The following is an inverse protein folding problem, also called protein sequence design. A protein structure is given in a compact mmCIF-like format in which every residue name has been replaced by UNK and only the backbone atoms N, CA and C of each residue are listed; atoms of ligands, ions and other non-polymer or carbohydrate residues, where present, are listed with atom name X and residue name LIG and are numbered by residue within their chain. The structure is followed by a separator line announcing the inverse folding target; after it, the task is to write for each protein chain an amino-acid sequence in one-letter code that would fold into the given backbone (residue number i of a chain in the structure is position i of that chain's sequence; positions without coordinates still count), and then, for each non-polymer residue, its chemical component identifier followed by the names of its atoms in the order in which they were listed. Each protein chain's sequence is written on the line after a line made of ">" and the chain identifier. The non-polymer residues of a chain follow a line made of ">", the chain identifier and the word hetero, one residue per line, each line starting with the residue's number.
data_IF_192551920953
#
_entry.id   IF_192551920953
#
_cell.length_a   1.000
_cell.length_b   1.000
_cell.length_c   1.000
_cell.angle_alpha   90.00
_cell.angle_beta   90.00
_cell.angle_gamma   90.00
#
_symmetry.space_group_name_H-M   'P 1'
#
loop_
_entity.id
_entity.type
_entity.pdbx_description
1 polymer ?
#
# COMPACT_ATOMS: atom_id res chain seq x y z
N UNK A 1 21.33 -8.01 -13.10
CA UNK A 1 20.85 -6.64 -13.89
C UNK A 1 19.82 -6.33 -13.86
N UNK A 2 18.96 -6.10 -12.76
CA UNK A 2 17.58 -5.54 -12.85
C UNK A 2 17.50 -4.15 -12.99
N UNK A 3 17.01 -3.77 -14.20
CA UNK A 3 16.50 -2.19 -14.43
C UNK A 3 15.81 -1.64 -13.04
N UNK A 4 16.63 -1.00 -11.98
CA UNK A 4 15.37 -0.68 -11.00
C UNK A 4 14.82 0.98 -11.84
N UNK A 5 13.47 0.46 -12.24
CA UNK A 5 12.60 1.11 -13.17
C UNK A 5 12.22 2.54 -11.64
N UNK A 6 12.84 3.36 -12.07
CA UNK A 6 11.59 4.39 -10.81
C UNK A 6 10.53 4.65 -11.26
N UNK A 7 9.89 4.80 -10.43
CA UNK A 7 8.11 5.28 -10.60
C UNK A 7 8.38 6.89 -11.35
N UNK A 8 7.59 7.09 -12.22
CA UNK A 8 7.49 8.42 -12.50
C UNK A 8 6.62 9.40 -11.47
N UNK A 9 5.85 8.59 -10.46
CA UNK A 9 5.22 9.34 -9.72
C UNK A 9 3.87 10.07 -10.13
N UNK A 10 3.48 9.68 -11.40
CA UNK A 10 2.35 9.72 -11.96
C UNK A 10 1.16 9.25 -12.58
N UNK A 11 -0.10 9.15 -11.57
CA UNK A 11 -1.09 8.46 -11.87
C UNK A 11 -1.73 8.84 -13.42
N UNK A 12 -2.05 7.63 -14.46
CA UNK A 12 -2.87 7.66 -15.49
C UNK A 12 -4.20 8.11 -15.27
N UNK A 13 -4.66 8.79 -16.11
CA UNK A 13 -6.15 8.99 -16.57
C UNK A 13 -6.56 8.32 -16.80
N UNK A 14 -8.16 7.87 -16.76
CA UNK A 14 -8.65 6.95 -17.77
C UNK A 14 -8.40 7.38 -19.42
N UNK A 15 -8.43 8.53 -19.89
CA UNK A 15 -8.09 8.91 -21.26
C UNK A 15 -6.13 8.44 -21.61
N UNK A 16 -5.62 8.26 -20.85
CA UNK A 16 -4.03 7.17 -20.72
C UNK A 16 -4.19 6.55 -21.52
N UNK A 17 -5.49 5.90 -21.03
CA UNK A 17 -5.25 4.08 -21.84
C UNK A 17 -5.68 3.89 -23.33
N UNK A 18 -5.99 5.02 -24.00
CA UNK A 18 -5.88 5.23 -25.42
C UNK A 18 -5.45 3.97 -26.38
N UNK A 19 -6.30 2.67 -27.34
CA UNK A 19 -7.46 3.12 -27.65
C UNK A 19 -8.66 2.22 -26.56
N UNK A 20 -8.60 1.91 -25.58
CA UNK A 20 -8.98 1.40 -24.25
C UNK A 20 -10.01 2.10 -23.74
N UNK A 21 -11.55 1.89 -24.25
CA UNK A 21 -12.00 2.50 -23.34
C UNK A 21 -12.28 2.01 -21.93
N UNK A 22 -12.43 2.76 -20.65
CA UNK A 22 -12.72 2.48 -19.48
C UNK A 22 -13.84 2.92 -18.45
N UNK A 23 -14.87 2.26 -18.52
CA UNK A 23 -15.70 2.53 -17.25
C UNK A 23 -15.47 3.34 -16.02
N UNK A 24 -16.18 4.18 -15.43
CA UNK A 24 -15.40 4.73 -14.02
C UNK A 24 -14.99 3.70 -13.14
N UNK A 25 -15.99 2.48 -12.99
CA UNK A 25 -15.98 1.76 -12.35
C UNK A 25 -14.93 0.37 -12.52
N UNK A 26 -14.51 0.50 -13.62
CA UNK A 26 -13.36 -0.32 -14.31
C UNK A 26 -12.19 0.46 -13.49
N UNK A 27 -12.14 1.63 -13.98
CA UNK A 27 -10.51 2.22 -13.77
C UNK A 27 -10.28 2.20 -12.36
N UNK A 28 -11.58 2.50 -11.03
CA UNK A 28 -11.72 2.80 -9.78
C UNK A 28 -11.18 1.40 -9.43
N UNK A 29 -11.76 0.36 -9.93
CA UNK A 29 -11.51 -1.24 -9.48
C UNK A 29 -10.21 -1.29 -9.58
N UNK A 30 -9.64 -0.97 -11.08
CA UNK A 30 -8.23 -1.27 -10.78
C UNK A 30 -7.07 0.03 -10.16
N UNK A 31 -7.72 0.98 -10.02
CA UNK A 31 -7.00 1.90 -9.23
C UNK A 31 -6.96 1.61 -7.45
N UNK A 32 -7.81 0.93 -7.33
CA UNK A 32 -7.95 0.07 -5.89
C UNK A 32 -7.03 -0.99 -5.57
N UNK A 33 -7.18 -2.20 -6.72
CA UNK A 33 -5.77 -2.88 -6.90
C UNK A 33 -4.13 -2.70 -6.86
N UNK A 34 -4.27 -1.19 -7.86
CA UNK A 34 -2.78 -0.73 -7.87
C UNK A 34 -2.24 -0.43 -6.33
N UNK A 35 -2.96 0.21 -4.99
CA UNK A 35 -3.39 0.44 -3.95
C UNK A 35 -2.54 -0.84 -3.13
N UNK A 36 -3.16 -2.33 -3.89
CA UNK A 36 -2.13 -3.57 -2.85
C UNK A 36 -0.88 -3.29 -3.24
N UNK A 37 -0.46 -3.41 -5.36
CA UNK A 37 0.79 -3.49 -5.64
C UNK A 37 1.90 -2.69 -5.11
N UNK A 38 1.54 -1.19 -4.94
CA UNK A 38 2.10 0.36 -4.35
C UNK A 38 2.71 -0.74 -2.77
N UNK A 39 1.71 -1.46 -1.91
CA UNK A 39 1.88 -1.96 -1.13
C UNK A 39 3.51 -2.97 -1.06
N UNK A 40 3.50 -3.55 -1.76
CA UNK A 40 3.93 -5.13 -2.21
C UNK A 40 5.42 -4.60 -2.53
N UNK A 41 5.26 -3.22 -2.96
CA UNK A 41 6.60 -2.29 -3.47
C UNK A 41 7.21 -1.99 -2.81
N UNK A 42 6.33 -0.89 -1.88
CA UNK A 42 6.96 -0.60 -0.80
C UNK A 42 7.14 -1.53 0.23
N UNK A 43 7.36 -2.79 0.24
CA UNK A 43 7.59 -4.17 1.47
C UNK A 43 8.90 -4.44 0.72
N UNK A 44 9.04 -4.02 -0.34
CA UNK A 44 10.78 -4.54 -1.07
C UNK A 44 11.71 -3.08 -1.28
N UNK A 45 10.79 -1.46 -0.95
CA UNK A 45 11.68 -0.72 -0.89
C UNK A 45 12.28 -0.83 0.95
N UNK A 46 11.57 -0.92 1.77
CA UNK A 46 11.75 -1.81 3.67
C UNK A 46 12.59 -2.21 3.17
N UNK A 47 12.86 -3.39 2.73
CA UNK A 47 13.91 -4.45 2.68
C UNK A 47 15.30 -3.77 2.33
N UNK A 48 15.40 -2.54 1.11
CA UNK A 48 16.35 -2.19 0.30
C UNK A 48 16.99 -0.70 1.51
N UNK A 49 16.30 -0.34 2.72
CA UNK A 49 16.47 0.31 3.87
C UNK A 49 15.86 1.89 2.70
N UNK A 50 15.19 1.86 1.92
CA UNK A 50 14.91 2.90 0.34
C UNK A 50 13.50 3.82 1.86
N UNK A 51 13.50 4.58 2.62
CA UNK A 51 12.69 5.25 3.15
C UNK A 51 11.69 6.34 2.29
N UNK A 52 12.77 6.69 1.26
CA UNK A 52 12.50 7.70 0.11
C UNK A 52 10.96 6.97 -0.31
N UNK A 53 11.82 5.80 -1.02
CA UNK A 53 10.75 5.04 -1.99
C UNK A 53 9.66 4.27 -1.16
N UNK A 54 9.71 4.08 -0.06
CA UNK A 54 8.69 3.72 1.19
C UNK A 54 7.74 4.91 1.06
N UNK A 55 8.23 5.90 1.57
CA UNK A 55 7.41 7.42 1.74
C UNK A 55 6.72 7.76 0.56
N UNK A 56 6.89 7.57 -0.63
CA UNK A 56 6.12 7.49 -1.84
C UNK A 56 4.91 6.39 -2.19
N UNK A 57 5.38 5.53 -1.84
CA UNK A 57 4.27 4.73 -1.45
C UNK A 57 3.30 5.21 -0.75
N UNK A 58 3.39 5.82 0.56
CA UNK A 58 2.54 6.19 1.66
C UNK A 58 1.67 7.15 1.02
N UNK A 59 2.45 8.52 0.72
CA UNK A 59 1.71 9.47 0.32
C UNK A 59 0.90 8.79 -1.02
N UNK A 60 1.44 7.98 -1.94
CA UNK A 60 -0.06 8.10 -2.88
C UNK A 60 -1.14 7.08 -2.54
N UNK A 61 -0.34 6.24 -1.90
CA UNK A 61 -2.05 5.39 -1.11
C UNK A 61 -2.57 6.21 -0.16
N UNK A 62 -2.11 7.37 0.63
CA UNK A 62 -2.78 8.58 0.84
C UNK A 62 -3.83 9.14 0.27
N UNK A 63 -3.35 9.57 -0.65
CA UNK A 63 -3.55 10.39 -2.15
C UNK A 63 -4.65 9.83 -2.86
N UNK A 64 -4.41 8.33 -2.87
CA UNK A 64 -5.48 7.62 -3.55
C UNK A 64 -7.01 7.63 -2.58
N UNK A 65 -6.59 7.23 -1.17
CA UNK A 65 -7.68 7.00 -0.49
C UNK A 65 -8.18 8.88 -0.28
N UNK A 66 -7.75 9.50 -0.08
CA UNK A 66 -8.56 11.02 -0.21
C UNK A 66 -9.56 11.04 -1.05
N UNK A 67 -9.25 10.79 -2.36
CA UNK A 67 -9.41 11.31 -3.55
C UNK A 67 -11.11 10.23 -3.78
N UNK A 68 -10.46 8.85 -3.50
CA UNK A 68 -11.99 7.84 -3.02
C UNK A 68 -13.20 8.57 -1.79
N UNK A 69 -12.69 8.87 -1.17
CA UNK A 69 -13.93 9.04 0.18
C UNK A 69 -14.05 10.61 -0.20
N UNK A 70 -13.53 11.53 -0.97
CA UNK A 70 -14.14 12.55 -2.21
C UNK A 70 -15.16 12.82 -2.87
N UNK A 71 -15.27 11.67 -3.67
CA UNK A 71 -16.38 10.98 -4.52
C UNK A 71 -17.90 10.79 -3.88
N UNK A 72 -18.69 11.60 -4.44
CA UNK A 72 -20.31 11.43 -4.18
C UNK A 72 -20.81 10.22 -4.10
N UNK A 73 -20.16 9.53 -5.03
CA UNK A 73 -20.69 8.12 -5.26
C UNK A 73 -19.02 7.04 -5.77
N UNK A 74 -19.71 5.87 -5.34
CA UNK A 74 -18.30 4.86 -5.69
C UNK A 74 -18.98 3.73 -5.95
N UNK A 75 -18.03 2.70 -6.71
CA UNK A 75 -18.94 1.57 -6.97
C UNK A 75 -19.11 0.73 -6.29
N UNK A 76 -19.79 -0.24 -6.31
CA UNK A 76 -20.06 -1.51 -5.51
C UNK A 76 -18.78 -2.08 -4.92
N UNK A 77 -18.38 -2.41 -3.51
CA UNK A 77 -17.72 -3.12 -3.20
C UNK A 77 -16.01 -2.93 -2.71
N UNK A 78 -16.52 -1.07 -3.31
CA UNK A 78 -15.15 -0.21 -3.01
C UNK A 78 -14.69 -0.05 -1.41
N UNK A 79 -16.00 -0.87 -0.71
CA UNK A 79 -15.54 0.18 0.82
C UNK A 79 -14.85 -1.16 1.49
N UNK A 80 -14.84 -2.62 1.21
CA UNK A 80 -13.88 -3.22 1.56
C UNK A 80 -12.64 -3.29 1.21
N UNK A 81 -11.93 -3.04 -0.34
CA UNK A 81 -10.72 -2.48 -0.91
C UNK A 81 -10.45 -1.05 -0.16
N UNK A 82 -11.22 -0.24 0.13
CA UNK A 82 -10.86 1.05 1.03
C UNK A 82 -10.44 0.75 2.85
N UNK A 83 -10.92 -0.47 2.76
CA UNK A 83 -10.42 -0.99 4.14
C UNK A 83 -9.21 -1.44 4.23
N UNK A 84 -8.69 -2.25 3.53
CA UNK A 84 -7.30 -2.98 2.95
C UNK A 84 -6.68 -1.70 2.59
N UNK A 85 -7.03 -1.02 2.06
CA UNK A 85 -6.00 0.37 1.64
C UNK A 85 -5.66 1.10 2.85
N UNK A 86 -6.60 1.52 3.97
CA UNK A 86 -6.40 1.83 5.37
C UNK A 86 -5.71 1.28 6.10
N UNK A 87 -5.71 0.01 5.98
CA UNK A 87 -4.55 -1.12 6.66
C UNK A 87 -3.29 -1.26 5.94
N UNK A 88 -3.14 -0.89 4.65
CA UNK A 88 -1.57 -0.81 4.04
C UNK A 88 -0.91 0.38 4.26
N UNK A 89 -2.00 1.26 4.68
CA UNK A 89 -1.37 3.09 4.86
C UNK A 89 -1.06 2.87 5.86
N UNK A 90 -1.36 1.91 7.54
CA UNK A 90 -0.68 1.73 8.29
C UNK A 90 0.42 1.33 8.84
N UNK A 91 0.98 -0.04 7.76
CA UNK A 91 1.70 -0.93 7.95
C UNK A 91 2.67 -0.39 7.06
N UNK A 92 2.92 0.97 6.23
CA UNK A 92 3.56 1.76 5.63
C UNK A 92 4.26 2.77 6.51
N UNK A 93 3.04 3.29 7.27
CA UNK A 93 3.49 4.54 8.39
C UNK A 93 3.94 4.17 9.41
N UNK A 94 3.99 2.49 9.73
CA UNK A 94 5.09 2.14 10.78
C UNK A 94 6.47 1.18 10.15
N UNK A 95 6.16 1.07 9.41
CA UNK A 95 7.57 0.77 8.18
C UNK A 95 8.62 1.77 8.41
N UNK A 96 8.17 3.16 7.83
CA UNK A 96 8.96 4.30 7.75
C UNK A 96 9.76 4.71 9.38
N UNK A 97 8.32 4.80 10.38
CA UNK A 97 9.48 4.79 11.64
C UNK A 97 10.16 4.03 11.99
N UNK A 98 10.06 2.32 11.93
CA UNK A 98 11.16 1.56 12.28
C UNK A 98 12.50 1.83 11.74
N UNK A 99 11.79 2.17 10.03
CA UNK A 99 13.37 2.67 9.18
C UNK A 99 14.18 3.72 10.09
N UNK A 100 12.90 4.85 10.90
CA UNK A 100 13.92 5.92 11.11
C UNK A 100 14.83 5.38 12.72
N UNK A 101 14.19 4.83 13.13
CA UNK A 101 14.89 4.43 14.85
C UNK A 101 16.09 3.31 13.79
N UNK A 102 16.21 3.05 13.30
CA UNK A 102 17.01 1.82 12.93
C UNK A 102 18.23 2.84 12.05
N UNK A 103 17.59 3.84 11.40
CA UNK A 103 18.59 5.11 11.15
C UNK A 103 19.06 5.88 12.28
N UNK A 104 18.68 6.76 13.21
CA UNK A 104 19.17 7.13 14.69
C UNK A 104 19.88 6.36 15.20
N UNK A 105 19.42 4.97 15.49
CA UNK A 105 20.28 4.20 16.48
C UNK A 105 21.63 3.58 15.68
N UNK A 106 21.76 3.95 14.51
CA UNK A 106 22.98 3.52 13.71
C UNK A 106 22.38 2.07 14.19
N UNK A 107 21.78 1.11 14.26
CA UNK A 107 21.63 -0.22 14.67
C UNK A 107 21.61 -1.05 13.40
N UNK A 108 22.47 -1.69 12.44
CA UNK A 108 21.59 -3.03 11.79
C UNK A 108 20.46 -3.89 12.10
N UNK A 109 19.50 -3.72 12.32
CA UNK A 109 18.87 -4.98 12.53
C UNK A 109 18.07 -5.35 11.73
N UNK A 110 18.52 -6.84 11.69
CA UNK A 110 18.58 -7.86 10.41
C UNK A 110 16.81 -8.41 11.87
N UNK A 111 15.72 -7.99 11.52
CA UNK A 111 14.51 -8.04 12.22
C UNK A 111 13.99 -9.75 11.40
N UNK A 112 14.85 -10.95 11.83
CA UNK A 112 13.83 -12.25 12.20
C UNK A 112 12.49 -11.86 12.83
N UNK A 113 11.46 -11.67 11.50
CA UNK A 113 9.70 -11.73 11.88
C UNK A 113 9.47 -13.25 12.22
N UNK A 114 9.08 -12.87 14.03
CA UNK A 114 8.93 -14.23 14.14
C UNK A 114 6.59 -13.96 14.01
N UNK A 115 6.85 -15.37 13.55
CA UNK A 115 5.13 -14.84 13.22
C UNK A 115 4.44 -15.19 14.43
N UNK A 116 3.95 -14.22 14.90
CA UNK A 116 2.79 -14.33 15.99
C UNK A 116 1.35 -15.18 15.48
N UNK A 117 1.49 -16.71 16.28
CA UNK A 117 0.39 -17.40 15.76
C UNK A 117 -0.69 -16.78 16.58
N UNK A 118 -1.58 -16.56 16.21
CA UNK A 118 -2.98 -16.22 16.96
C UNK A 118 -3.56 -17.73 17.45
N UNK A 119 -3.16 -18.05 18.85
CA UNK A 119 -4.19 -19.09 19.27
C UNK A 119 -5.31 -18.42 19.72
N UNK A 120 -6.47 -18.88 18.41
CA UNK A 120 -8.00 -19.06 19.10
C UNK A 120 -7.76 -19.70 19.97
N UNK A 121 -8.33 -19.64 21.37
CA UNK A 121 -8.73 -20.63 22.37
C UNK A 121 -10.12 -20.40 22.11
N UNK A 122 -10.51 -21.88 21.81
CA UNK A 122 -11.85 -22.50 21.61
C UNK A 122 -12.36 -23.12 22.99
N UNK A 123 -13.13 -22.47 24.03
CA UNK A 123 -12.98 -23.08 25.36
C UNK A 123 -14.74 -22.59 25.16
N UNK A 124 -15.03 -24.08 24.79
CA UNK A 124 -16.61 -24.89 25.80
C UNK A 124 -17.87 -24.36 25.37
N UNK A 125 -18.90 -24.70 24.81
CA UNK A 125 -20.44 -25.23 25.53
C UNK A 125 -20.49 -27.25 25.13
N UNK A 126 -20.56 -27.61 26.46
CA UNK A 126 -21.39 -28.98 26.49
C UNK A 126 -22.80 -28.40 26.08
#
# INVERSE_FOLDING_TARGET
>A
NRLRHRPRGRMLQPDDFHPIHLEPDEYIGGLCDLTGEIGRYAVQRGMDRDAPGVRLCLETNKSIMVAILTMERTPAGTGKKMGALEQSIKKLEKMLYELSLVEATGRNIATEVEDAVEEKNEENND
#
